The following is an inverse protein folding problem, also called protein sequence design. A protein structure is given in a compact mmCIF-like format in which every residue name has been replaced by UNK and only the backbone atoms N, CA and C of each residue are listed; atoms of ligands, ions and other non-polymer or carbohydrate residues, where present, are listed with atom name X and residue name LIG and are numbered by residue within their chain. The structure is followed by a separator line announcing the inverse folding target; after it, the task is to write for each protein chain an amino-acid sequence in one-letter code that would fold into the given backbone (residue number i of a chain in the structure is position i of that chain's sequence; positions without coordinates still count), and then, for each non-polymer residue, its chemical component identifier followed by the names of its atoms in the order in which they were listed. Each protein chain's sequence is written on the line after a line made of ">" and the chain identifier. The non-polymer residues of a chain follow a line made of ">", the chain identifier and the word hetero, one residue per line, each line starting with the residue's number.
data_IF_817358599838
#
_entry.id   IF_817358599838
#
_cell.length_a   1.000
_cell.length_b   1.000
_cell.length_c   1.000
_cell.angle_alpha   90.00
_cell.angle_beta   90.00
_cell.angle_gamma   90.00
#
_symmetry.space_group_name_H-M   'P 1'
#
loop_
_entity.id
_entity.type
_entity.pdbx_description
1 polymer ?
#
# COMPACT_ATOMS: atom_id res chain seq x y z
N UNK A 1 7.91 16.25 0.77
CA UNK A 1 7.30 14.79 0.96
C UNK A 1 7.39 14.03 2.47
N UNK A 2 6.72 13.48 3.35
CA UNK A 2 7.06 13.11 3.87
C UNK A 2 7.82 12.01 4.22
N UNK A 3 8.76 11.82 5.46
CA UNK A 3 9.42 10.48 5.57
C UNK A 3 8.46 9.42 7.06
N UNK A 4 9.09 8.43 6.55
CA UNK A 4 8.33 7.61 7.69
C UNK A 4 8.92 6.32 7.44
N UNK A 5 9.39 4.83 7.98
CA UNK A 5 9.82 3.69 8.15
C UNK A 5 8.58 2.66 8.32
N UNK A 6 9.37 1.68 7.96
CA UNK A 6 8.20 -0.07 8.08
C UNK A 6 9.06 -1.16 8.41
N UNK A 7 8.83 -1.64 9.45
CA UNK A 7 9.42 -2.46 9.82
C UNK A 7 8.79 -4.24 9.01
N UNK A 8 9.37 -5.15 8.47
CA UNK A 8 8.83 -6.15 7.79
C UNK A 8 9.62 -7.17 9.12
N UNK A 9 9.25 -7.75 10.21
CA UNK A 9 9.25 -8.44 10.78
C UNK A 9 9.12 -10.09 10.45
N UNK A 10 10.19 -10.73 10.27
CA UNK A 10 10.39 -12.00 9.56
C UNK A 10 11.00 -13.69 10.21
N UNK A 11 10.45 -14.59 11.05
CA UNK A 11 10.45 -15.53 11.27
C UNK A 11 10.44 -16.70 10.66
N UNK A 12 11.23 -17.67 10.05
CA UNK A 12 11.00 -18.44 9.26
C UNK A 12 10.37 -18.35 7.66
N UNK A 13 9.00 -18.53 7.83
CA UNK A 13 8.13 -18.40 6.35
C UNK A 13 7.22 -17.13 6.96
N UNK A 14 6.95 -16.73 8.05
CA UNK A 14 6.23 -15.90 8.81
C UNK A 14 6.73 -14.33 8.98
N UNK A 15 5.47 -14.04 8.69
CA UNK A 15 5.58 -12.42 8.24
C UNK A 15 4.55 -11.62 9.84
N UNK A 16 4.93 -10.86 10.61
CA UNK A 16 4.41 -10.30 11.74
C UNK A 16 3.95 -9.16 10.66
N UNK A 17 2.35 -9.03 11.01
CA UNK A 17 1.44 -8.11 10.69
C UNK A 17 0.25 -7.78 10.95
N UNK A 18 0.16 -6.50 10.91
CA UNK A 18 -0.95 -5.72 11.78
C UNK A 18 -2.23 -5.47 11.04
N UNK A 19 -3.47 -5.26 11.66
CA UNK A 19 -4.67 -5.11 10.93
C UNK A 19 -5.13 -3.41 11.65
N UNK A 20 -4.72 -2.69 10.89
CA UNK A 20 -5.11 -0.74 11.36
C UNK A 20 -6.80 -1.26 12.21
N UNK A 21 -6.39 -0.42 12.96
CA UNK A 21 -7.84 -0.29 13.65
C UNK A 21 -8.91 0.61 12.94
N UNK A 22 -10.34 -0.26 13.01
CA UNK A 22 -11.02 0.31 11.43
C UNK A 22 -11.63 2.61 12.30
N UNK A 23 -11.37 2.54 13.27
CA UNK A 23 -11.62 4.11 13.69
C UNK A 23 -10.38 4.96 12.95
N UNK A 24 -9.19 4.57 12.37
CA UNK A 24 -8.11 5.65 12.37
C UNK A 24 -8.50 6.22 11.03
N UNK A 25 -7.82 7.58 10.61
CA UNK A 25 -8.43 8.18 9.62
C UNK A 25 -7.73 7.86 8.46
N UNK A 26 -6.50 7.27 8.80
CA UNK A 26 -6.00 6.74 7.86
C UNK A 26 -5.58 5.46 7.56
N UNK A 27 -6.10 4.47 6.44
CA UNK A 27 -6.15 3.07 5.86
C UNK A 27 -7.34 2.53 6.79
N UNK A 28 -8.36 2.44 7.37
CA UNK A 28 -8.87 1.93 8.53
C UNK A 28 -9.45 0.27 8.04
N UNK A 29 -8.97 -1.08 9.30
CA UNK A 29 -9.10 -1.86 8.68
C UNK A 29 -8.11 -2.97 7.59
N UNK A 30 -6.74 -1.45 7.17
CA UNK A 30 -6.18 -2.23 5.81
C UNK A 30 -4.55 -3.59 7.22
N UNK A 31 -4.86 -4.38 6.20
CA UNK A 31 -3.62 -4.87 6.39
C UNK A 31 -2.21 -4.62 6.06
N UNK A 32 -0.94 -4.05 7.19
CA UNK A 32 0.04 -3.08 7.33
C UNK A 32 1.41 -3.68 8.00
N UNK A 33 2.47 -3.24 7.78
CA UNK A 33 3.20 -3.76 8.32
C UNK A 33 3.98 -2.71 9.62
N UNK A 34 4.15 -2.52 10.57
CA UNK A 34 4.44 -1.74 12.31
C UNK A 34 5.24 -0.80 11.62
N UNK A 35 5.24 0.20 11.71
CA UNK A 35 6.05 1.56 11.64
C UNK A 35 5.26 3.17 11.37
N UNK A 36 5.99 3.72 11.23
CA UNK A 36 5.21 5.36 11.29
C UNK A 36 6.49 6.22 10.82
N UNK A 37 5.84 7.71 10.95
CA UNK A 37 6.79 8.91 10.66
C UNK A 37 7.98 9.29 11.37
N UNK A 38 8.78 9.63 10.03
CA UNK A 38 10.32 9.88 11.19
C UNK A 38 10.05 11.58 11.76
N UNK A 39 10.15 11.24 13.01
CA UNK A 39 10.06 13.49 13.49
C UNK A 39 11.65 13.24 13.86
N UNK A 40 11.74 14.68 14.06
CA UNK A 40 12.80 15.09 14.67
C UNK A 40 13.48 14.86 15.79
N UNK A 41 12.65 14.36 16.60
CA UNK A 41 13.28 13.97 17.63
C UNK A 41 14.34 12.69 17.14
N UNK A 42 14.40 12.26 16.23
CA UNK A 42 14.89 11.01 15.73
C UNK A 42 16.24 11.34 15.01
N UNK A 43 16.81 12.41 15.00
CA UNK A 43 17.79 13.11 14.49
C UNK A 43 19.10 12.71 14.54
N UNK A 44 19.11 12.23 16.17
CA UNK A 44 20.27 11.57 16.69
C UNK A 44 20.15 10.34 16.83
N UNK A 45 20.66 9.69 16.78
CA UNK A 45 21.49 8.05 17.08
C UNK A 45 22.37 7.55 17.20
N UNK A 46 22.80 6.54 18.04
CA UNK A 46 23.86 6.58 19.09
C UNK A 46 24.15 5.13 19.10
N UNK A 47 23.65 4.14 18.60
CA UNK A 47 23.57 2.85 18.99
C UNK A 47 24.25 2.08 17.60
N UNK A 48 25.34 2.14 17.87
CA UNK A 48 26.24 1.66 16.43
C UNK A 48 26.34 -0.49 16.79
N UNK A 49 25.78 -0.90 15.62
CA UNK A 49 25.62 -2.08 15.42
C UNK A 49 26.15 -2.47 14.02
N UNK A 50 26.45 -3.34 13.43
CA UNK A 50 27.03 -3.86 11.82
C UNK A 50 25.83 -4.26 11.44
N UNK A 51 24.93 -4.77 11.75
CA UNK A 51 23.78 -4.86 10.65
C UNK A 51 22.86 -3.54 10.49
N UNK A 52 23.05 -2.35 11.31
CA UNK A 52 22.13 -1.16 11.30
C UNK A 52 23.12 0.20 10.18
N UNK A 53 24.48 -0.44 10.04
CA UNK A 53 25.58 0.50 10.04
C UNK A 53 25.19 1.07 8.36
N UNK A 54 24.84 0.37 7.69
CA UNK A 54 24.37 0.78 6.05
C UNK A 54 23.47 1.85 5.83
N UNK A 55 22.33 1.67 6.95
CA UNK A 55 21.31 2.29 6.78
C UNK A 55 21.43 4.03 7.33
N UNK A 56 20.21 4.66 7.50
CA UNK A 56 20.50 6.24 7.92
C UNK A 56 20.34 6.20 9.06
N UNK A 57 20.99 6.94 10.28
CA UNK A 57 20.67 6.33 11.66
C UNK A 57 19.16 7.08 12.19
N UNK A 58 18.74 8.15 11.29
CA UNK A 58 17.81 8.27 11.88
C UNK A 58 16.36 7.72 11.94
N UNK A 59 16.50 7.09 10.09
CA UNK A 59 15.66 5.84 9.86
C UNK A 59 15.64 4.89 10.98
N UNK A 60 16.54 4.60 11.41
CA UNK A 60 16.77 3.36 12.05
C UNK A 60 16.61 3.76 13.61
N UNK A 61 16.56 4.63 14.25
CA UNK A 61 16.12 5.30 15.63
C UNK A 61 14.43 5.41 15.26
N UNK A 62 13.71 6.29 14.35
CA UNK A 62 12.15 6.16 13.73
C UNK A 62 11.49 4.39 13.96
N UNK A 63 12.41 3.69 13.19
CA UNK A 63 11.99 2.35 13.13
C UNK A 63 12.15 1.56 14.69
N UNK A 64 13.17 1.75 15.42
CA UNK A 64 13.45 1.87 17.29
C UNK A 64 11.85 1.71 17.52
N UNK A 65 11.98 3.04 17.65
CA UNK A 65 10.79 3.72 18.25
C UNK A 65 9.80 2.84 17.51
N UNK A 66 8.92 3.15 16.51
CA UNK A 66 8.04 2.98 16.11
C UNK A 66 7.63 1.30 16.34
N UNK A 67 8.65 0.37 16.47
CA UNK A 67 8.57 -0.98 16.80
C UNK A 67 8.29 -1.02 18.05
N UNK A 68 8.84 0.19 19.24
CA UNK A 68 8.86 -0.44 20.40
C UNK A 68 7.45 0.11 20.95
N UNK A 69 6.95 1.32 20.24
CA UNK A 69 5.93 1.90 20.59
C UNK A 69 4.24 0.99 19.84
N UNK A 70 4.45 0.69 19.25
CA UNK A 70 3.41 -0.10 18.63
C UNK A 70 2.89 -1.87 19.07
N UNK A 71 4.65 -1.95 18.97
CA UNK A 71 4.43 -3.60 19.73
C UNK A 71 5.02 -4.23 20.79
N UNK A 72 5.95 -3.10 21.44
CA UNK A 72 6.76 -3.38 22.56
C UNK A 72 7.67 -4.10 22.13
N UNK A 73 8.52 -4.16 20.80
CA UNK A 73 9.82 -4.61 20.35
C UNK A 73 10.86 -3.79 20.44
N UNK A 74 11.93 -4.41 21.39
CA UNK A 74 13.07 -3.33 21.68
C UNK A 74 14.15 -4.03 20.38
N UNK A 75 14.26 -3.10 19.70
CA UNK A 75 15.54 -3.91 18.35
C UNK A 75 16.21 -3.79 18.87
N UNK A 76 17.32 -3.14 19.62
CA UNK A 76 18.35 -2.36 19.98
C UNK A 76 18.60 -3.81 20.83
N UNK A 77 17.58 -3.98 21.76
CA UNK A 77 17.97 -4.92 22.99
C UNK A 77 18.35 -6.63 22.18
N UNK A 78 17.11 -6.81 20.81
CA UNK A 78 17.09 -8.02 20.12
C UNK A 78 18.72 -8.08 19.64
N UNK A 79 19.42 -6.68 18.77
CA UNK A 79 20.16 -7.18 18.29
C UNK A 79 21.53 -6.85 19.17
N UNK A 80 21.75 -6.43 20.01
CA UNK A 80 22.88 -7.22 21.60
C UNK A 80 22.29 -8.24 22.13
N UNK A 81 21.50 -9.01 21.78
CA UNK A 81 21.21 -10.48 22.17
C UNK A 81 21.45 -11.27 21.37
N UNK A 82 21.58 -10.95 19.82
CA UNK A 82 22.13 -11.70 18.36
C UNK A 82 20.59 -12.11 18.37
N UNK A 83 19.35 -11.73 18.86
CA UNK A 83 18.40 -12.33 18.13
C UNK A 83 17.62 -12.21 16.68
N UNK A 84 18.83 -11.09 16.30
CA UNK A 84 18.64 -10.34 14.81
C UNK A 84 19.73 -11.16 14.22
N UNK A 85 19.01 -11.86 13.02
CA UNK A 85 19.88 -12.60 12.23
C UNK A 85 20.82 -11.88 11.01
N UNK A 86 19.49 -10.82 10.08
CA UNK A 86 19.94 -10.10 9.20
C UNK A 86 18.81 -8.67 9.09
N UNK A 87 19.03 -7.48 8.75
CA UNK A 87 18.49 -6.75 7.91
C UNK A 87 18.54 -5.82 6.74
N UNK A 88 17.46 -5.91 5.86
CA UNK A 88 18.14 -5.19 4.61
C UNK A 88 16.73 -4.47 3.73
N UNK A 89 16.93 -3.40 3.24
CA UNK A 89 15.97 -2.82 2.69
C UNK A 89 15.45 -3.46 1.79
N UNK A 90 14.17 -3.58 2.08
CA UNK A 90 13.22 -4.24 0.37
C UNK A 90 13.32 -3.46 -0.64
N UNK A 91 13.26 -2.09 -0.18
CA UNK A 91 13.30 -0.92 -1.08
C UNK A 91 12.33 0.03 -0.53
N UNK A 92 12.32 1.14 -0.98
CA UNK A 92 11.45 2.80 -1.15
C UNK A 92 10.01 2.70 -1.67
N UNK A 93 9.15 2.35 -0.71
CA UNK A 93 7.70 3.04 -1.41
C UNK A 93 7.58 4.56 -1.38
N UNK A 94 7.29 5.24 -2.06
CA UNK A 94 6.82 6.37 -2.77
C UNK A 94 5.42 6.81 -3.10
N UNK A 95 4.55 7.27 -1.76
CA UNK A 95 2.89 7.68 -2.40
C UNK A 95 2.89 8.38 -3.63
N UNK A 96 1.80 7.91 -4.69
CA UNK A 96 1.89 8.30 -6.07
C UNK A 96 1.49 9.89 -5.76
N UNK A 97 1.50 10.50 -6.70
CA UNK A 97 1.50 12.36 -7.28
C UNK A 97 0.28 12.54 -6.79
N UNK A 98 -0.83 12.04 -6.84
CA UNK A 98 -2.24 11.96 -6.98
C UNK A 98 -2.81 12.07 -5.42
N UNK A 99 -2.25 11.64 -4.38
CA UNK A 99 -2.61 11.73 -3.10
C UNK A 99 -1.91 13.21 -2.78
N UNK A 100 -3.05 13.48 -1.53
CA UNK A 100 -3.32 14.92 -1.02
C UNK A 100 -1.70 14.83 -0.29
N UNK A 101 -1.61 13.46 0.63
CA UNK A 101 -0.18 13.33 1.32
C UNK A 101 0.28 12.23 0.96
N UNK A 102 2.08 13.10 0.93
CA UNK A 102 2.45 11.62 0.36
C UNK A 102 4.15 11.29 1.16
N UNK A 103 4.39 10.13 1.09
CA UNK A 103 5.22 9.38 1.88
C UNK A 103 6.38 9.46 1.20
N UNK A 104 7.75 9.01 1.78
CA UNK A 104 8.81 7.89 1.53
C UNK A 104 8.91 7.23 2.13
N UNK A 105 8.85 6.13 2.10
CA UNK A 105 8.72 5.11 2.93
C UNK A 105 9.95 3.68 2.77
N UNK A 106 11.02 3.97 3.51
CA UNK A 106 11.61 2.67 3.39
C UNK A 106 11.19 1.70 4.11
N UNK A 107 11.16 -0.14 3.56
CA UNK A 107 10.43 -1.32 4.25
C UNK A 107 11.91 -2.05 4.47
N UNK A 108 12.23 -2.06 5.76
CA UNK A 108 13.33 -2.71 6.44
C UNK A 108 12.84 -4.07 6.73
N UNK A 109 13.47 -5.58 5.71
CA UNK A 109 13.03 -6.87 6.27
C UNK A 109 14.19 -6.91 7.60
N UNK A 110 13.78 -7.42 8.78
CA UNK A 110 14.40 -7.91 10.21
C UNK A 110 14.07 -9.13 9.98
N UNK A 111 15.11 -10.19 9.82
CA UNK A 111 14.71 -11.56 9.77
C UNK A 111 15.04 -11.67 11.67
N UNK A 112 14.25 -12.33 12.24
CA UNK A 112 14.34 -12.75 13.53
C UNK A 112 14.73 -14.53 13.82
N UNK A 113 15.68 -14.72 14.91
CA UNK A 113 15.81 -16.04 15.45
C UNK A 113 14.63 -16.99 15.96
N UNK A 114 14.28 -15.74 16.50
CA UNK A 114 12.78 -16.19 17.13
C UNK A 114 11.79 -15.58 16.80
N UNK A 115 10.83 -16.10 17.26
CA UNK A 115 9.41 -14.85 17.18
C UNK A 115 9.54 -14.21 18.75
N UNK A 116 9.60 -12.56 19.02
CA UNK A 116 9.64 -11.99 20.05
C UNK A 116 7.96 -12.39 20.65
N UNK A 117 8.20 -12.05 21.99
CA UNK A 117 6.83 -11.06 22.37
C UNK A 117 6.65 -9.89 22.36
N UNK A 118 5.30 -10.20 21.76
CA UNK A 118 4.81 -8.78 20.97
C UNK A 118 3.47 -8.12 22.26
N UNK A 119 3.43 -7.45 22.62
CA UNK A 119 2.11 -6.20 22.90
C UNK A 119 1.70 -5.04 21.81
N UNK A 120 0.69 -5.09 20.73
CA UNK A 120 0.40 -4.24 20.04
C UNK A 120 -0.17 -3.30 21.06
N UNK A 121 -0.14 -2.16 20.34
CA UNK A 121 -1.02 -1.16 20.87
C UNK A 121 -2.53 -0.91 20.42
N UNK A 122 -3.22 -1.48 21.32
CA UNK A 122 -4.77 -1.88 20.99
C UNK A 122 -5.26 -0.29 20.56
N UNK A 123 -5.27 1.02 20.76
CA UNK A 123 -5.21 2.25 20.19
C UNK A 123 -5.27 2.61 18.83
N UNK A 124 -3.87 1.82 18.15
CA UNK A 124 -3.70 1.41 16.65
C UNK A 124 -4.17 0.13 15.92
N UNK A 125 -4.17 -0.79 16.61
CA UNK A 125 -3.71 -2.53 16.18
C UNK A 125 -4.87 -2.85 16.45
N UNK A 126 -5.79 -3.54 15.38
CA UNK A 126 -7.12 -4.27 16.03
C UNK A 126 -6.98 -5.67 15.95
N UNK A 127 -5.88 -6.16 15.54
CA UNK A 127 -5.12 -7.74 15.99
C UNK A 127 -3.94 -7.50 14.88
N UNK A 128 -3.33 -8.41 15.35
CA UNK A 128 -2.09 -8.65 15.07
C UNK A 128 -1.63 -10.13 14.89
N UNK A 129 -0.65 -10.94 13.86
CA UNK A 129 -0.25 -12.09 14.69
C UNK A 129 0.95 -12.20 13.03
N UNK A 130 1.63 -13.61 13.73
CA UNK A 130 2.88 -14.51 12.70
C UNK A 130 1.67 -15.07 11.49
N UNK A 131 2.20 -15.15 10.32
CA UNK A 131 1.46 -15.51 9.10
C UNK A 131 2.31 -15.52 8.03
N UNK A 132 1.99 -17.14 7.55
CA UNK A 132 2.84 -17.31 6.36
C UNK A 132 2.44 -16.36 5.41
N UNK A 133 3.85 -15.53 4.28
CA UNK A 133 3.46 -14.76 3.51
C UNK A 133 2.59 -15.48 2.24
N UNK A 134 2.32 -16.91 2.03
CA UNK A 134 1.59 -17.71 1.27
C UNK A 134 0.11 -17.19 1.67
N UNK A 135 -0.26 -17.40 2.97
CA UNK A 135 -1.56 -17.44 3.45
C UNK A 135 -2.13 -16.08 3.31
N UNK A 136 -1.28 -14.79 3.88
CA UNK A 136 -1.38 -13.79 3.79
C UNK A 136 -1.64 -13.20 1.96
N UNK A 137 -1.05 -13.63 1.23
CA UNK A 137 -1.45 -13.79 -0.15
C UNK A 137 -2.70 -14.10 -0.67
N UNK A 138 -2.90 -15.11 -0.47
CA UNK A 138 -4.29 -15.94 -0.47
C UNK A 138 -5.42 -15.38 -0.07
N UNK A 139 -5.50 -14.56 1.61
CA UNK A 139 -6.10 -13.68 1.95
C UNK A 139 -6.64 -12.61 0.54
N UNK A 140 -5.61 -12.06 0.67
CA UNK A 140 -5.61 -10.71 -0.52
C UNK A 140 -6.48 -11.28 -1.84
N UNK A 141 -5.85 -12.11 -2.20
CA UNK A 141 -6.66 -12.49 -3.71
C UNK A 141 -8.11 -13.43 -3.37
N UNK A 142 -8.49 -13.35 -2.45
CA UNK A 142 -9.66 -13.92 -1.87
C UNK A 142 -10.93 -12.73 -1.73
N UNK A 143 -10.38 -12.11 -1.51
CA UNK A 143 -11.09 -10.18 -1.10
C UNK A 143 -11.09 -10.15 0.25
N UNK A 144 -9.97 -10.91 1.18
CA UNK A 144 -10.47 -10.99 2.73
C UNK A 144 -9.04 -10.20 3.25
N UNK A 145 -8.77 -9.27 2.64
CA UNK A 145 -7.60 -8.40 3.42
C UNK A 145 -7.71 -6.75 2.09
N UNK A 146 -7.66 -5.58 3.11
CA UNK A 146 -7.15 -4.62 2.36
C UNK A 146 -5.78 -4.44 2.47
N UNK A 147 -4.76 -4.20 1.57
CA UNK A 147 -3.57 -4.04 1.74
C UNK A 147 -3.10 -2.90 0.46
N UNK A 148 -1.96 -1.89 0.74
CA UNK A 148 -1.95 -0.77 0.33
C UNK A 148 -0.87 -1.75 -1.07
N UNK A 149 -0.44 -0.72 -2.78
CA UNK A 149 0.19 -1.74 -3.22
C UNK A 149 1.48 -1.99 -2.79
N UNK A 150 2.49 -1.06 -2.07
CA UNK A 150 3.77 -1.95 -1.32
C UNK A 150 3.48 -3.20 -0.67
N UNK A 151 2.83 -3.42 0.56
CA UNK A 151 2.80 -3.90 1.47
C UNK A 151 1.65 -5.45 0.29
N UNK A 152 1.39 -4.78 -1.19
CA UNK A 152 1.12 -6.25 -1.69
C UNK A 152 2.42 -7.24 -2.54
N UNK A 153 3.17 -6.01 -3.06
CA UNK A 153 4.15 -6.58 -3.50
C UNK A 153 5.31 -6.92 -2.73
N UNK A 154 5.30 -6.61 -1.52
CA UNK A 154 6.48 -7.38 -0.46
C UNK A 154 5.57 -8.62 0.01
N UNK A 155 4.28 -8.80 0.70
CA UNK A 155 3.86 -10.16 0.80
C UNK A 155 3.91 -11.37 -0.37
N UNK A 156 3.80 -10.72 -1.43
CA UNK A 156 3.35 -11.43 -2.91
C UNK A 156 5.16 -12.16 -3.22
N UNK A 157 6.35 -11.07 -3.06
CA UNK A 157 7.28 -11.80 -2.98
C UNK A 157 7.92 -12.21 -2.10
N UNK A 158 7.90 -12.19 -0.83
CA UNK A 158 8.23 -12.92 0.40
C UNK A 158 7.16 -14.20 0.46
N UNK A 159 6.11 -14.51 -0.14
CA UNK A 159 5.07 -15.42 -0.37
C UNK A 159 6.02 -16.76 -1.46
N UNK A 160 6.61 -15.76 -1.99
CA UNK A 160 7.30 -16.65 -3.71
C UNK A 160 8.81 -16.99 -3.33
N UNK A 161 9.49 -16.31 -2.83
CA UNK A 161 10.54 -16.27 -2.07
C UNK A 161 11.04 -15.80 -1.13
N UNK A 162 11.27 -16.08 0.20
CA UNK A 162 10.84 -15.84 1.84
C UNK A 162 12.93 -14.84 1.68
N UNK A 163 13.43 -15.61 0.54
CA UNK A 163 15.06 -15.21 1.00
C UNK A 163 15.47 -13.81 0.34
N UNK A 164 14.54 -13.56 0.00
CA UNK A 164 14.90 -12.01 -0.99
C UNK A 164 14.75 -10.82 -0.30
N UNK A 165 15.69 -10.02 -0.75
CA UNK A 165 16.43 -8.97 0.22
C UNK A 165 16.08 -7.41 0.05
N UNK A 166 15.50 -7.79 -1.66
CA UNK A 166 15.04 -6.69 -2.49
C UNK A 166 13.38 -7.09 -3.13
N UNK A 167 12.65 -5.82 -3.03
CA UNK A 167 11.44 -5.87 -3.86
C UNK A 167 11.32 -5.03 -4.84
N UNK A 168 11.29 -5.49 -6.50
CA UNK A 168 10.87 -4.33 -7.59
C UNK A 168 9.84 -5.17 -8.61
N UNK A 169 9.00 -4.17 -9.16
CA UNK A 169 8.91 -2.93 -8.67
C UNK A 169 7.97 -3.16 -6.92
N UNK A 170 8.22 -2.00 -6.07
CA UNK A 170 7.50 -1.78 -4.49
C UNK A 170 6.64 -0.81 -5.05
N UNK A 171 6.62 -0.03 -6.12
CA UNK A 171 5.76 0.79 -6.62
C UNK A 171 4.95 0.69 -7.52
N UNK A 172 3.64 1.01 -7.13
CA UNK A 172 2.80 0.94 -8.63
C UNK A 172 3.03 1.77 -9.95
N UNK A 173 3.54 0.89 -10.80
CA UNK A 173 3.80 1.06 -12.59
C UNK A 173 3.25 1.22 -13.83
N UNK A 174 2.96 2.58 -13.87
CA UNK A 174 3.15 3.02 -14.92
C UNK A 174 3.13 4.30 -16.17
N UNK A 175 2.69 4.54 -17.23
CA UNK A 175 2.90 4.99 -17.73
C UNK A 175 2.42 7.12 -17.09
N UNK A 176 3.27 7.20 -16.63
CA UNK A 176 2.34 8.74 -15.80
C UNK A 176 1.91 9.96 -16.75
N UNK A 177 2.32 10.05 -17.98
CA UNK A 177 2.00 11.06 -19.05
C UNK A 177 0.58 10.42 -20.04
N UNK A 178 1.19 9.26 -20.02
CA UNK A 178 -0.65 8.94 -20.88
C UNK A 178 -1.35 7.96 -20.40
N UNK A 179 -1.02 7.48 -18.89
CA UNK A 179 -2.42 7.05 -18.27
C UNK A 179 -2.63 7.28 -17.33
N UNK A 180 -4.03 6.69 -16.22
CA UNK A 180 -4.23 6.43 -14.78
C UNK A 180 -3.57 5.89 -13.93
N UNK A 181 -3.32 5.85 -12.56
CA UNK A 181 -3.17 5.03 -11.92
C UNK A 181 -3.97 4.05 -11.52
N UNK A 182 -4.13 2.86 -11.25
CA UNK A 182 -4.78 1.96 -10.75
C UNK A 182 -4.37 1.30 -9.84
N UNK A 183 -5.17 1.35 -8.84
CA UNK A 183 -4.81 0.67 -7.55
C UNK A 183 -6.18 -0.29 -7.02
N UNK A 184 -5.54 -1.44 -7.08
CA UNK A 184 -6.64 -2.13 -6.75
C UNK A 184 -6.04 -3.03 -5.18
N UNK A 185 -6.74 -2.25 -3.71
CA UNK A 185 -7.00 -2.14 -2.50
C UNK A 185 -7.19 -3.49 -1.92
N UNK A 186 -8.75 -3.88 -2.69
CA UNK A 186 -8.62 -5.17 -2.69
C UNK A 186 -9.40 -5.94 -4.11
N UNK A 187 -9.15 -7.18 -3.58
CA UNK A 187 -9.29 -7.82 -5.00
C UNK A 187 -10.40 -7.58 -5.37
N UNK A 188 -10.91 -7.33 -6.66
CA UNK A 188 -11.88 -7.06 -7.54
C UNK A 188 -12.66 -6.19 -7.56
N UNK A 189 -12.08 -4.99 -6.71
CA UNK A 189 -12.49 -3.54 -6.36
C UNK A 189 -10.53 -2.86 -7.22
N UNK A 190 -10.71 -2.31 -8.40
CA UNK A 190 -9.76 -1.46 -8.74
C UNK A 190 -10.54 0.22 -8.40
N UNK A 191 -9.95 1.22 -7.96
CA UNK A 191 -9.79 2.39 -7.98
C UNK A 191 -8.97 3.03 -8.87
N UNK A 192 -9.62 4.18 -9.85
CA UNK A 192 -8.83 4.95 -10.58
C UNK A 192 -9.18 6.54 -10.49
N UNK A 193 -8.46 7.21 -10.07
CA UNK A 193 -8.39 8.60 -9.67
C UNK A 193 -8.46 9.48 -10.81
N UNK A 194 -9.57 10.16 -11.56
CA UNK A 194 -9.56 10.18 -12.86
C UNK A 194 -9.92 12.01 -12.72
N UNK A 195 -9.48 12.57 -13.34
CA UNK A 195 -9.64 14.31 -12.75
C UNK A 195 -11.12 14.48 -13.23
N UNK A 196 -11.71 15.24 -12.42
CA UNK A 196 -13.03 15.58 -12.91
C UNK A 196 -13.90 16.92 -11.77
N UNK A 197 -14.68 16.93 -12.49
CA UNK A 197 -15.22 18.60 -12.28
C UNK A 197 -15.78 18.59 -11.04
N UNK A 198 -14.87 18.13 -10.02
CA UNK A 198 -15.71 18.17 -8.92
C UNK A 198 -15.45 19.59 -7.99
N UNK A 199 -16.46 19.71 -6.57
CA UNK A 199 -15.80 21.04 -5.96
C UNK A 199 -14.90 21.16 -5.38
N UNK A 200 -13.70 22.05 -5.30
CA UNK A 200 -12.69 22.18 -4.15
C UNK A 200 -13.03 21.37 -3.12
N UNK A 201 -12.08 21.44 -2.38
CA UNK A 201 -11.07 20.79 -2.60
C UNK A 201 -10.14 19.98 -3.69
N UNK A 202 -11.55 19.19 -3.81
CA UNK A 202 -11.62 18.12 -4.57
C UNK A 202 -11.14 18.16 -6.58
N UNK A 203 -9.86 17.12 -6.69
CA UNK A 203 -9.61 17.69 -8.41
C UNK A 203 -9.83 16.60 -9.03
N UNK A 204 -10.29 15.51 -8.52
CA UNK A 204 -11.10 13.88 -8.97
C UNK A 204 -11.55 13.12 -8.45
N UNK A 205 -12.40 12.50 -9.02
CA UNK A 205 -13.83 11.54 -8.63
C UNK A 205 -12.66 10.30 -8.87
N UNK A 206 -13.11 9.12 -7.94
CA UNK A 206 -12.51 7.70 -7.70
C UNK A 206 -13.85 7.02 -8.54
N UNK A 207 -13.17 6.73 -9.82
CA UNK A 207 -14.09 5.59 -10.44
C UNK A 207 -13.77 4.00 -10.12
N UNK A 208 -14.68 3.30 -10.00
CA UNK A 208 -14.69 2.35 -9.67
C UNK A 208 -14.49 1.45 -10.25
N UNK A 209 -13.19 0.19 -10.58
CA UNK A 209 -13.59 -0.58 -11.54
C UNK A 209 -13.85 -2.27 -10.87
N UNK A 210 -15.19 -2.59 -10.87
CA UNK A 210 -15.52 -3.55 -9.87
C UNK A 210 -15.93 -5.19 -10.99
N UNK A 211 -15.37 -6.03 -10.40
CA UNK A 211 -15.38 -7.45 -11.21
C UNK A 211 -13.97 -8.50 -10.99
N UNK A 212 -14.23 -9.38 -11.03
CA UNK A 212 -13.39 -10.83 -10.68
C UNK A 212 -13.40 -11.14 -12.49
N UNK A 213 -12.36 -12.39 -12.04
CA UNK A 213 -12.15 -13.39 -13.73
C UNK A 213 -13.32 -14.12 -14.00
N UNK A 214 -14.24 -14.18 -14.44
CA UNK A 214 -15.16 -15.13 -15.34
C UNK A 214 -16.68 -14.28 -15.23
N UNK A 215 -16.45 -12.83 -14.68
CA UNK A 215 -17.44 -12.09 -14.33
C UNK A 215 -17.77 -10.86 -15.21
N UNK A 216 -18.93 -9.84 -15.37
CA UNK A 216 -18.68 -8.75 -15.82
C UNK A 216 -18.24 -8.02 -14.71
N UNK A 217 -16.69 -7.14 -15.97
CA UNK A 217 -16.05 -5.86 -14.93
C UNK A 217 -17.28 -4.38 -14.93
N UNK A 218 -17.14 -4.00 -14.10
CA UNK A 218 -18.14 -2.51 -14.72
C UNK A 218 -16.86 -1.64 -13.82
N UNK A 219 -17.11 -0.27 -14.44
CA UNK A 219 -16.73 0.64 -14.38
C UNK A 219 -17.16 1.78 -13.88
N UNK A 220 -17.71 2.19 -12.62
CA UNK A 220 -18.43 2.90 -11.93
C UNK A 220 -17.95 4.90 -11.73
N UNK A 221 -18.78 5.41 -12.50
CA UNK A 221 -18.50 6.89 -12.11
C UNK A 221 -16.92 7.49 -13.34
N UNK A 222 -17.14 6.94 -13.99
CA UNK A 222 -15.77 7.68 -15.14
C UNK A 222 -16.63 9.05 -15.56
N UNK A 223 -15.48 10.24 -15.07
CA UNK A 223 -16.06 11.45 -15.08
C UNK A 223 -15.16 12.21 -15.79
N UNK A 224 -13.79 12.31 -16.53
CA UNK A 224 -13.20 13.05 -16.89
C UNK A 224 -13.11 14.41 -17.07
N UNK A 225 -12.59 15.22 -16.69
CA UNK A 225 -13.27 16.58 -16.81
C UNK A 225 -12.70 17.51 -18.38
N UNK A 226 -11.83 16.41 -18.73
CA UNK A 226 -11.33 17.57 -20.25
C UNK A 226 -10.66 15.67 -21.59
N UNK A 227 -10.16 16.27 -22.43
CA UNK A 227 -10.00 15.13 -23.36
C UNK A 227 -8.38 14.50 -23.05
N UNK A 228 -7.90 15.31 -22.26
CA UNK A 228 -6.27 14.54 -21.54
C UNK A 228 -6.93 13.72 -20.61
N UNK A 229 -7.65 13.37 -19.63
CA UNK A 229 -7.99 12.65 -19.10
C UNK A 229 -8.75 11.72 -18.99
N UNK A 230 -9.75 11.75 -20.85
CA UNK A 230 -9.88 11.02 -21.02
C UNK A 230 -9.32 9.93 -21.80
N UNK A 231 -8.11 10.65 -22.78
CA UNK A 231 -7.61 9.89 -23.55
C UNK A 231 -6.90 8.93 -22.65
N UNK A 232 -5.95 9.55 -21.45
CA UNK A 232 -5.52 8.91 -20.28
C UNK A 232 -6.57 7.75 -19.72
N UNK A 233 -7.39 7.83 -19.24
CA UNK A 233 -8.53 6.78 -18.99
C UNK A 233 -8.74 5.81 -19.93
N UNK A 234 -8.95 6.17 -21.19
CA UNK A 234 -8.94 4.85 -22.27
C UNK A 234 -7.81 4.39 -21.97
N UNK A 235 -6.47 4.82 -22.44
CA UNK A 235 -5.33 3.97 -22.14
C UNK A 235 -5.36 3.16 -21.26
N UNK A 236 -5.85 3.42 -19.88
CA UNK A 236 -5.71 2.69 -18.53
C UNK A 236 -6.53 1.50 -18.61
N UNK A 237 -8.45 1.80 -19.43
CA UNK A 237 -8.87 0.89 -19.65
C UNK A 237 -9.04 -0.41 -20.67
N UNK A 238 -7.99 0.04 -21.43
CA UNK A 238 -7.06 -0.93 -22.34
C UNK A 238 -5.95 -2.01 -21.48
N UNK A 239 -5.31 -1.47 -20.47
CA UNK A 239 -4.73 -3.00 -19.56
C UNK A 239 -5.60 -3.11 -18.86
N UNK A 240 -6.94 -2.49 -18.37
CA UNK A 240 -7.65 -2.53 -17.29
C UNK A 240 -9.10 -2.93 -18.12
N UNK A 241 -9.59 -4.09 -18.75
CA UNK A 241 -10.88 -3.56 -19.80
C UNK A 241 -11.74 -3.40 -18.98
N UNK A 242 -13.13 -3.75 -19.36
CA UNK A 242 -14.42 -3.23 -18.55
C UNK A 242 -15.65 -3.50 -19.65
N UNK A 243 -16.62 -4.39 -19.06
CA UNK A 243 -17.47 -4.54 -19.54
C UNK A 243 -19.03 -3.94 -19.66
N UNK A 244 -19.21 -2.98 -18.84
CA UNK A 244 -20.48 -1.92 -18.81
C UNK A 244 -19.81 -0.83 -17.86
N UNK A 245 -20.32 0.42 -18.31
CA UNK A 245 -20.50 1.72 -16.58
C UNK A 245 -21.66 1.42 -16.19
N UNK A 246 -21.50 1.76 -14.93
CA UNK A 246 -22.63 2.21 -14.13
C UNK A 246 -22.47 4.16 -13.78
N UNK A 247 -23.90 4.48 -13.58
CA UNK A 247 -23.53 5.47 -12.87
C UNK A 247 -24.16 5.69 -12.04
N UNK A 248 -23.77 6.20 -10.40
CA UNK A 248 -24.44 5.98 -9.25
C UNK A 248 -25.20 7.28 -9.03
N UNK A 249 -24.84 8.62 -9.99
CA UNK A 249 -25.68 9.43 -9.98
C UNK A 249 -25.47 10.80 -11.16
N UNK A 250 -26.21 11.86 -11.14
CA UNK A 250 -26.40 12.94 -12.88
C UNK A 250 -25.64 13.90 -12.04
N UNK A 251 -24.62 13.81 -11.23
CA UNK A 251 -23.57 15.07 -11.03
C UNK A 251 -22.67 15.60 -12.16
N UNK A 252 -21.77 16.71 -12.41
CA UNK A 252 -21.28 16.30 -13.44
C UNK A 252 -20.16 15.61 -13.64
N UNK A 253 -19.84 15.71 -12.27
CA UNK A 253 -18.28 15.05 -11.81
C UNK A 253 -18.25 13.37 -11.67
N UNK A 254 -19.38 12.76 -11.91
CA UNK A 254 -19.56 11.70 -12.22
C UNK A 254 -19.76 11.38 -13.31
N UNK A 255 -20.20 11.75 -13.90
CA UNK A 255 -21.24 11.40 -15.56
C UNK A 255 -20.17 11.96 -16.88
N UNK A 256 -19.39 13.25 -16.53
CA UNK A 256 -19.18 13.44 -17.79
C UNK A 256 -17.95 12.56 -18.79
N UNK A 257 -18.92 12.37 -19.89
CA UNK A 257 -18.14 12.18 -21.27
C UNK A 257 -18.46 10.45 -21.32
N UNK A 258 -19.00 9.96 -19.66
CA UNK A 258 -19.38 8.53 -19.93
C UNK A 258 -19.92 7.97 -20.87
N UNK A 259 -21.11 8.33 -21.93
CA UNK A 259 -22.11 8.35 -22.90
C UNK A 259 -20.80 7.83 -24.00
N UNK A 260 -19.56 8.33 -24.07
CA UNK A 260 -18.81 8.79 -25.27
C UNK A 260 -17.77 7.67 -24.64
N UNK A 261 -17.48 7.11 -23.66
CA UNK A 261 -16.61 6.33 -23.34
C UNK A 261 -17.58 4.60 -23.33
N UNK A 262 -18.67 5.09 -23.39
CA UNK A 262 -19.53 3.81 -23.25
C UNK A 262 -19.66 3.22 -25.09
N UNK A 263 -19.30 4.37 -25.85
CA UNK A 263 -19.92 4.29 -27.35
C UNK A 263 -18.76 4.16 -27.77
N UNK A 264 -17.39 4.83 -27.33
CA UNK A 264 -16.08 4.10 -27.69
C UNK A 264 -15.28 2.85 -27.30
N UNK A 265 -16.29 2.05 -26.23
CA UNK A 265 -15.85 1.11 -26.01
C UNK A 265 -16.57 -0.12 -26.72
N UNK A 266 -17.80 0.11 -27.17
CA UNK A 266 -18.70 -0.36 -27.65
C UNK A 266 -19.58 -1.42 -26.56
N UNK A 267 -19.81 -0.60 -25.31
CA UNK A 267 -20.15 -1.24 -23.87
C UNK A 267 -21.71 -0.65 -23.42
N UNK A 268 -22.57 -1.53 -22.55
CA UNK A 268 -23.80 -0.52 -22.11
C UNK A 268 -23.26 0.34 -20.79
N UNK A 269 -23.96 1.60 -20.65
CA UNK A 269 -23.91 2.49 -19.75
C UNK A 269 -25.11 2.42 -19.00
#
# INVERSE_FOLDING_TARGET
>A
MREAVSAVLVHADELFVVRRQPHLLAFPGYLAFPGGKVDAEDAEYAFDHPLLREFPGYQVRALCRELFEELGFDLELALARGEVRSISLLGTAITPRFAAVRFSVPHYKIELQRKPEIRPDGEEIAWADWVSGSALWQQFKAGKALMVAPTQCIVRTLASDRSAQRVDPINIVYDHETELPYLELIKGVGLIPVPSMTLPPATSTNALRMGDSGYPVTLVDPSPKDRESYEKLLKTLNKYPINQILITHHHRDHHQQAPDIARQLSIPL
#
